data_IF_045928044231
#
_entry.id   IF_045928044231
#
_cell.length_a   1.000
_cell.length_b   1.000
_cell.length_c   1.000
_cell.angle_alpha   90.00
_cell.angle_beta   90.00
_cell.angle_gamma   90.00
#
_symmetry.space_group_name_H-M   'P 1'
#
loop_
_entity.id
_entity.type
_entity.pdbx_description
1 polymer ?
#
# COMPACT_ATOMS: atom_id res chain seq x y z
N UNK A 1 0.95 20.42 -31.65
CA UNK A 1 1.96 20.10 -31.90
C UNK A 1 3.33 19.27 -31.12
N UNK A 2 3.99 18.74 -31.72
CA UNK A 2 5.02 17.66 -30.57
C UNK A 2 5.94 18.02 -31.46
N UNK A 3 7.06 18.60 -30.19
CA UNK A 3 8.24 17.93 -30.11
C UNK A 3 8.77 18.05 -28.92
N UNK A 4 9.15 16.69 -29.13
CA UNK A 4 10.35 15.96 -30.15
C UNK A 4 11.79 15.80 -29.50
N UNK A 5 12.17 14.98 -28.33
CA UNK A 5 13.30 14.21 -27.90
C UNK A 5 13.89 13.37 -28.20
N UNK A 6 15.52 13.22 -28.52
CA UNK A 6 16.32 12.13 -28.81
C UNK A 6 16.55 11.30 -27.63
N UNK A 7 16.70 9.98 -28.30
CA UNK A 7 18.02 9.57 -27.06
C UNK A 7 19.12 9.98 -27.47
N UNK A 8 20.48 9.50 -26.71
CA UNK A 8 20.85 8.18 -26.98
C UNK A 8 21.34 7.01 -26.21
N UNK A 9 20.87 5.78 -26.12
CA UNK A 9 20.88 4.87 -25.12
C UNK A 9 22.62 4.16 -24.80
N UNK A 10 22.88 4.17 -23.78
CA UNK A 10 24.07 3.44 -23.78
C UNK A 10 24.13 1.97 -22.69
N UNK A 11 24.31 0.93 -23.35
CA UNK A 11 24.07 -0.16 -22.43
C UNK A 11 25.17 -0.40 -21.41
N UNK A 12 25.18 -0.47 -20.30
CA UNK A 12 26.21 -0.22 -19.46
C UNK A 12 26.23 -1.79 -18.87
N UNK A 13 27.67 -2.22 -19.47
CA UNK A 13 27.83 -3.86 -18.66
C UNK A 13 28.12 -3.72 -17.51
N UNK A 14 27.65 -5.60 -17.30
CA UNK A 14 28.01 -5.90 -15.69
C UNK A 14 28.84 -5.84 -15.21
N UNK A 15 29.50 -4.61 -13.79
CA UNK A 15 30.47 -4.58 -13.06
C UNK A 15 30.86 -6.16 -12.70
N UNK A 16 31.73 -6.77 -12.75
CA UNK A 16 32.34 -8.33 -12.23
C UNK A 16 32.65 -7.98 -10.80
N UNK A 17 33.01 -8.46 -9.81
CA UNK A 17 33.29 -8.22 -8.48
C UNK A 17 34.79 -9.28 -8.66
N UNK A 18 35.94 -8.61 -8.27
CA UNK A 18 37.50 -9.53 -8.11
C UNK A 18 37.88 -9.36 -6.55
N UNK A 19 38.58 -10.11 -6.10
CA UNK A 19 38.80 -9.87 -4.68
C UNK A 19 39.52 -8.39 -3.61
N UNK A 20 39.51 -8.65 -2.56
CA UNK A 20 40.03 -7.72 -1.64
C UNK A 20 41.55 -8.16 -1.47
N UNK A 21 42.46 -7.45 -1.24
CA UNK A 21 43.59 -7.51 -0.40
C UNK A 21 44.24 -6.79 0.77
N UNK A 22 44.96 -7.56 1.67
CA UNK A 22 44.75 -6.90 2.75
C UNK A 22 45.94 -5.66 3.24
N UNK A 23 45.66 -4.36 4.36
CA UNK A 23 46.63 -3.38 4.57
C UNK A 23 47.74 -4.01 5.12
N UNK A 24 48.93 -3.33 4.79
CA UNK A 24 50.23 -3.61 5.18
C UNK A 24 50.12 -2.78 6.79
N UNK A 25 50.98 -2.75 7.79
CA UNK A 25 51.40 -2.20 8.50
C UNK A 25 52.76 -1.60 9.55
N UNK A 26 53.05 -0.53 9.64
CA UNK A 26 53.91 -0.20 10.55
C UNK A 26 53.88 0.96 11.21
N UNK A 27 54.85 1.94 12.49
CA UNK A 27 54.57 2.67 13.22
C UNK A 27 55.18 3.08 13.91
N UNK A 28 54.92 4.15 14.87
CA UNK A 28 55.49 5.52 15.75
C UNK A 28 55.04 6.98 15.45
N UNK A 29 54.67 7.72 16.52
CA UNK A 29 55.08 7.33 17.92
C UNK A 29 54.76 8.43 18.79
N UNK A 30 54.42 8.29 20.18
CA UNK A 30 54.57 9.67 21.31
C UNK A 30 55.34 10.85 20.58
N UNK A 31 55.01 12.45 21.26
CA UNK A 31 54.12 12.24 22.76
C UNK A 31 53.52 13.77 22.97
N UNK A 32 52.67 14.11 24.21
CA UNK A 32 52.43 14.73 24.38
C UNK A 32 51.42 14.96 25.02
N UNK A 33 51.89 15.33 26.63
CA UNK A 33 50.41 15.99 27.80
C UNK A 33 50.82 16.79 28.37
N UNK A 34 49.76 17.96 28.52
CA UNK A 34 49.89 19.11 29.57
C UNK A 34 48.80 18.86 30.76
N UNK A 35 49.19 18.86 31.30
CA UNK A 35 47.94 19.50 32.69
C UNK A 35 48.46 20.79 33.86
N UNK A 36 47.20 20.79 34.11
CA UNK A 36 46.16 20.48 35.14
C UNK A 36 44.73 21.31 34.34
N UNK A 37 43.88 22.15 35.04
CA UNK A 37 43.63 22.63 35.94
C UNK A 37 41.99 22.55 36.65
N UNK A 38 41.90 23.03 37.87
CA UNK A 38 39.63 22.31 38.37
C UNK A 38 39.16 24.22 38.67
N UNK A 39 38.16 24.10 39.48
CA UNK A 39 38.13 25.19 40.24
C UNK A 39 36.74 24.45 40.26
N UNK A 40 36.60 24.19 42.15
CA UNK A 40 34.74 23.99 42.35
C UNK A 40 34.16 25.41 43.07
N UNK A 41 32.70 25.34 43.31
CA UNK A 41 32.02 26.46 44.17
C UNK A 41 30.98 25.97 44.51
N UNK A 42 30.72 25.60 45.83
CA UNK A 42 29.46 25.17 46.44
C UNK A 42 28.80 25.92 47.62
N UNK A 43 27.58 25.38 48.10
CA UNK A 43 27.18 26.08 49.24
C UNK A 43 26.18 26.93 48.85
N UNK A 44 24.98 27.23 50.02
CA UNK A 44 24.35 26.42 50.55
C UNK A 44 22.48 27.15 50.84
N UNK A 45 21.96 26.63 50.15
CA UNK A 45 20.77 26.22 51.35
C UNK A 45 20.04 26.91 52.19
N UNK A 46 18.81 27.30 52.42
CA UNK A 46 17.68 27.75 53.74
C UNK A 46 16.51 27.73 52.99
N UNK A 47 15.47 27.35 54.12
CA UNK A 47 15.00 26.44 54.68
C UNK A 47 13.97 26.64 55.60
N UNK A 48 12.64 27.66 55.57
CA UNK A 48 11.77 26.99 57.00
C UNK A 48 10.43 26.67 56.02
N UNK A 49 9.35 26.43 57.23
CA UNK A 49 8.03 26.13 56.83
C UNK A 49 7.16 25.98 57.90
N UNK A 50 5.85 26.35 57.61
CA UNK A 50 4.30 26.56 58.46
C UNK A 50 3.32 26.39 57.12
N UNK A 51 2.06 25.42 58.13
CA UNK A 51 2.00 24.89 59.49
C UNK A 51 0.21 25.03 59.18
N UNK A 52 -0.25 23.89 60.35
CA UNK A 52 -1.77 24.15 60.65
C UNK A 52 -2.28 23.21 59.55
N UNK A 53 -2.87 21.70 59.83
CA UNK A 53 -4.08 21.12 60.83
C UNK A 53 -5.53 21.60 60.45
N UNK A 54 -6.12 20.89 60.46
CA UNK A 54 -6.62 19.27 61.08
C UNK A 54 -8.38 18.59 60.03
N UNK A 55 -8.65 17.53 60.66
CA UNK A 55 -8.37 16.65 61.72
C UNK A 55 -8.77 15.13 61.60
N UNK A 56 -9.39 14.38 62.60
CA UNK A 56 -9.60 12.83 62.07
C UNK A 56 -11.48 12.52 61.72
N UNK A 57 -12.09 11.65 61.94
CA UNK A 57 -12.57 10.40 62.45
C UNK A 57 -12.54 9.01 61.28
N UNK A 58 -11.74 7.85 62.02
CA UNK A 58 -12.14 6.34 61.71
C UNK A 58 -13.45 5.95 61.66
N UNK A 59 -13.59 4.77 61.59
CA UNK A 59 -13.48 3.81 61.62
C UNK A 59 -14.19 2.07 61.17
N UNK A 60 -13.37 1.37 60.65
CA UNK A 60 -13.42 -0.30 60.55
C UNK A 60 -14.47 -1.38 59.95
N UNK A 61 -14.52 -2.14 59.40
CA UNK A 61 -14.01 -3.10 59.55
C UNK A 61 -14.07 -4.62 58.66
N UNK A 62 -13.11 -4.93 58.01
CA UNK A 62 -12.65 -6.22 57.36
C UNK A 62 -13.85 -7.55 57.49
N UNK A 63 -13.82 -8.14 56.56
CA UNK A 63 -13.52 -9.37 56.50
C UNK A 63 -12.59 -9.99 54.97
N UNK A 64 -11.73 -11.46 54.91
CA UNK A 64 -11.40 -11.82 53.74
C UNK A 64 -11.39 -13.57 53.94
N UNK A 65 -11.15 -14.14 53.18
CA UNK A 65 -9.51 -14.59 52.92
C UNK A 65 -9.87 -14.97 51.35
N UNK A 66 -8.49 -15.50 50.89
CA UNK A 66 -8.13 -15.52 49.74
C UNK A 66 -8.03 -17.41 48.97
N UNK A 67 -8.07 -17.05 47.75
CA UNK A 67 -7.43 -18.24 47.03
C UNK A 67 -7.25 -18.18 45.53
N UNK A 68 -5.98 -18.80 45.45
CA UNK A 68 -5.06 -18.87 44.07
C UNK A 68 -5.91 -18.07 42.82
N UNK A 69 -4.69 -17.71 41.87
CA UNK A 69 -4.82 -16.99 40.34
C UNK A 69 -5.20 -18.71 39.70
N UNK A 70 -5.75 -18.12 38.42
CA UNK A 70 -5.91 -18.98 37.33
C UNK A 70 -5.74 -18.12 35.76
N UNK A 71 -4.58 -17.92 34.91
CA UNK A 71 -4.48 -16.59 34.17
C UNK A 71 -5.41 -17.14 33.35
N UNK A 72 -6.96 -16.43 32.69
CA UNK A 72 -7.20 -16.17 31.79
C UNK A 72 -7.02 -15.36 30.34
N UNK A 73 -7.03 -15.21 29.65
CA UNK A 73 -6.62 -14.15 28.39
C UNK A 73 -7.93 -13.29 28.73
N UNK A 74 -7.52 -11.75 28.17
CA UNK A 74 -8.64 -10.67 27.79
C UNK A 74 -9.75 -11.03 27.29
N UNK A 75 -10.83 -10.39 27.36
CA UNK A 75 -11.64 -10.78 26.42
C UNK A 75 -11.90 -9.48 25.21
N UNK A 76 -11.56 -9.38 24.04
CA UNK A 76 -11.52 -8.58 23.53
C UNK A 76 -12.65 -7.91 22.58
N UNK A 77 -13.85 -7.57 23.81
CA UNK A 77 -15.45 -7.37 23.53
C UNK A 77 -15.55 -5.77 23.27
N UNK A 78 -15.37 -5.05 22.27
CA UNK A 78 -15.55 -3.52 22.03
C UNK A 78 -15.34 -3.14 20.37
N UNK A 79 -16.01 -3.64 19.52
CA UNK A 79 -15.83 -2.63 18.26
C UNK A 79 -16.49 -3.69 17.17
N UNK A 80 -17.69 -4.47 17.33
CA UNK A 80 -18.51 -4.90 15.99
C UNK A 80 -19.71 -4.98 16.52
N UNK A 81 -20.64 -4.17 16.51
CA UNK A 81 -22.40 -3.88 16.69
C UNK A 81 -22.81 -4.33 15.40
N UNK A 82 -22.91 -5.86 15.08
CA UNK A 82 -23.21 -5.47 13.50
C UNK A 82 -23.05 -7.45 12.74
N UNK A 83 -22.12 -8.36 13.69
CA UNK A 83 -21.62 -9.35 13.25
C UNK A 83 -22.69 -10.08 13.02
N UNK A 84 -23.32 -10.93 11.76
CA UNK A 84 -24.05 -11.63 11.33
C UNK A 84 -23.33 -12.92 11.53
N UNK A 85 -23.66 -14.05 11.70
CA UNK A 85 -23.77 -15.02 11.24
C UNK A 85 -22.95 -15.95 10.13
N UNK A 86 -23.07 -15.51 9.56
CA UNK A 86 -22.47 -14.88 7.94
C UNK A 86 -20.74 -15.01 8.01
N UNK A 87 -20.40 -13.72 8.86
CA UNK A 87 -19.22 -13.54 9.48
C UNK A 87 -18.51 -14.27 10.28
N UNK A 88 -18.63 -14.88 10.91
CA UNK A 88 -18.13 -16.01 11.66
C UNK A 88 -18.04 -17.25 10.66
N UNK A 89 -19.00 -17.67 10.02
CA UNK A 89 -18.70 -18.72 9.13
C UNK A 89 -18.08 -18.49 7.57
N UNK A 90 -17.40 -17.21 7.65
CA UNK A 90 -16.55 -16.88 6.84
C UNK A 90 -15.34 -17.06 7.13
N UNK A 91 -14.99 -16.02 8.67
CA UNK A 91 -13.78 -16.59 9.63
C UNK A 91 -13.29 -17.64 9.60
N UNK A 92 -14.30 -18.50 10.21
CA UNK A 92 -14.14 -20.15 10.41
C UNK A 92 -13.08 -20.63 8.90
N UNK A 93 -13.87 -20.60 7.80
CA UNK A 93 -12.90 -20.92 6.47
C UNK A 93 -11.71 -20.37 6.23
N UNK A 94 -11.54 -19.01 6.64
CA UNK A 94 -10.23 -18.59 6.64
C UNK A 94 -9.02 -19.35 7.60
N UNK A 95 -9.37 -19.59 9.02
CA UNK A 95 -8.98 -20.22 9.84
C UNK A 95 -8.92 -21.33 9.41
N UNK A 96 -9.63 -22.19 9.01
CA UNK A 96 -8.87 -23.58 8.26
C UNK A 96 -8.43 -23.27 7.07
N UNK A 97 -8.48 -22.84 6.54
CA UNK A 97 -7.38 -22.99 5.43
C UNK A 97 -6.36 -22.14 5.91
N UNK A 98 -5.49 -21.14 6.61
CA UNK A 98 -4.80 -20.74 7.54
C UNK A 98 -3.62 -21.48 8.17
N UNK A 99 -4.57 -22.61 9.51
CA UNK A 99 -3.90 -23.15 9.82
C UNK A 99 -3.10 -24.91 9.20
N UNK A 100 -3.91 -24.65 8.29
CA UNK A 100 -2.61 -25.96 7.77
C UNK A 100 -0.87 -25.37 7.28
N UNK A 101 -0.46 -26.60 7.55
CA UNK A 101 0.92 -27.01 7.05
C UNK A 101 2.11 -26.44 5.76
N UNK A 102 0.54 -26.27 4.50
CA UNK A 102 0.80 -25.32 3.27
C UNK A 102 -0.93 -24.64 3.20
N UNK A 103 -0.68 -23.67 2.68
CA UNK A 103 -1.95 -23.13 2.72
C UNK A 103 -1.38 -23.45 0.85
N UNK A 104 -3.71 -23.81 0.24
CA UNK A 104 -3.63 -23.96 -0.96
C UNK A 104 -4.29 -22.50 -1.61
N UNK A 105 -3.30 -21.54 -2.37
CA UNK A 105 -3.48 -20.61 -2.45
C UNK A 105 -4.57 -20.13 -3.55
N UNK A 106 -5.19 -21.03 -4.37
CA UNK A 106 -6.23 -21.12 -5.03
C UNK A 106 -7.32 -21.25 -4.22
N UNK A 107 -7.47 -21.81 -2.89
CA UNK A 107 -8.89 -22.02 -2.27
C UNK A 107 -9.02 -20.26 -1.55
N UNK A 108 -7.26 -19.92 -1.25
CA UNK A 108 -7.37 -18.89 -0.36
C UNK A 108 -7.74 -17.33 -1.65
N UNK A 109 -7.30 -17.81 -2.37
CA UNK A 109 -8.16 -16.81 -3.69
C UNK A 109 -9.61 -16.85 -3.64
N UNK A 110 -9.88 -18.11 -4.25
CA UNK A 110 -11.45 -17.91 -3.79
C UNK A 110 -12.33 -17.54 -2.44
N UNK A 111 -11.52 -17.92 -1.58
CA UNK A 111 -12.42 -17.19 -0.18
C UNK A 111 -12.29 -15.68 -0.33
N UNK A 112 -11.02 -15.22 -0.53
CA UNK A 112 -10.39 -13.37 -0.79
C UNK A 112 -11.08 -12.91 -2.17
N UNK A 113 -11.64 -13.31 -2.86
CA UNK A 113 -12.57 -12.96 -4.13
C UNK A 113 -13.59 -11.62 -3.23
N UNK A 114 -14.20 -12.47 -2.48
CA UNK A 114 -15.62 -11.62 -1.85
C UNK A 114 -15.36 -11.00 -0.30
N UNK A 115 -14.28 -10.38 -0.45
CA UNK A 115 -13.73 -9.40 0.91
C UNK A 115 -13.14 -10.48 1.69
N UNK A 116 -12.01 -9.65 2.69
CA UNK A 116 -11.14 -10.48 3.42
C UNK A 116 -11.42 -9.84 4.87
N UNK A 117 -11.38 -10.72 5.59
CA UNK A 117 -11.75 -10.08 7.07
C UNK A 117 -10.48 -9.36 7.62
N UNK A 118 -10.69 -7.49 8.37
CA UNK A 118 -9.80 -6.78 7.96
C UNK A 118 -8.45 -7.13 9.01
N UNK A 119 -8.43 -7.90 10.24
CA UNK A 119 -7.51 -8.57 11.08
C UNK A 119 -6.71 -9.87 10.22
N UNK A 120 -7.38 -10.52 9.23
CA UNK A 120 -6.82 -11.09 8.59
C UNK A 120 -6.04 -10.31 7.11
N UNK A 121 -6.49 -9.70 6.74
CA UNK A 121 -5.99 -9.19 5.05
C UNK A 121 -3.98 -9.56 5.42
N UNK A 122 -3.64 -8.56 6.41
CA UNK A 122 -2.28 -8.72 6.47
C UNK A 122 -1.28 -9.90 5.85
N UNK A 123 -1.60 -11.23 6.49
CA UNK A 123 -1.10 -12.42 6.80
C UNK A 123 -1.44 -12.88 4.91
N UNK A 124 -3.10 -12.53 4.47
CA UNK A 124 -3.49 -13.04 3.54
C UNK A 124 -2.97 -12.35 2.31
N UNK A 125 -2.69 -10.95 2.56
CA UNK A 125 -2.19 -10.35 1.14
C UNK A 125 -0.60 -10.79 1.08
N UNK A 126 -0.10 -11.01 1.93
CA UNK A 126 1.51 -11.50 1.66
C UNK A 126 1.83 -12.72 1.59
N UNK A 127 0.39 -13.94 1.61
CA UNK A 127 0.01 -15.04 1.32
C UNK A 127 -0.37 -15.03 -0.58
N UNK A 128 -1.08 -14.46 -0.73
CA UNK A 128 -1.77 -14.05 -2.03
C UNK A 128 -0.71 -13.86 -3.22
N UNK A 129 0.07 -12.55 -2.69
CA UNK A 129 1.33 -11.69 -3.94
C UNK A 129 2.46 -12.72 -3.69
N UNK A 130 2.89 -14.47 -2.83
CA UNK A 130 3.56 -15.01 -2.75
C UNK A 130 5.09 -14.40 -2.16
N UNK A 131 4.58 -13.11 -1.29
CA UNK A 131 5.82 -12.89 -0.96
C UNK A 131 6.24 -13.69 0.55
N UNK A 132 4.84 -13.96 1.61
CA UNK A 132 4.85 -15.45 2.83
C UNK A 132 4.68 -16.01 1.51
N UNK A 133 5.65 -17.47 1.84
CA UNK A 133 5.30 -18.87 1.53
C UNK A 133 4.33 -19.40 2.10
N UNK A 134 3.92 -20.54 1.45
CA UNK A 134 2.67 -21.00 1.64
C UNK A 134 3.04 -22.18 2.81
N UNK A 135 3.79 -23.00 2.89
CA UNK A 135 4.90 -23.42 3.68
C UNK A 135 4.65 -22.78 5.09
N UNK A 136 3.87 -23.30 6.21
CA UNK A 136 4.02 -22.36 7.34
C UNK A 136 5.13 -22.33 8.25
N UNK A 137 5.90 -23.01 8.32
CA UNK A 137 7.47 -23.32 8.87
C UNK A 137 8.32 -22.68 7.86
N UNK A 138 7.79 -22.23 7.02
CA UNK A 138 8.94 -21.52 6.39
C UNK A 138 8.72 -20.05 6.25
N UNK A 139 7.29 -19.60 6.49
CA UNK A 139 7.20 -18.50 6.64
C UNK A 139 8.32 -17.17 7.41
N UNK A 140 8.00 -17.16 8.55
CA UNK A 140 9.08 -16.11 9.20
C UNK A 140 10.28 -15.99 8.89
N UNK A 141 11.22 -17.04 8.97
CA UNK A 141 12.35 -17.15 8.53
C UNK A 141 12.51 -16.58 6.78
N UNK A 142 11.22 -16.85 5.81
CA UNK A 142 11.21 -16.30 4.60
C UNK A 142 11.48 -14.08 4.75
N UNK A 143 10.23 -14.06 5.72
CA UNK A 143 10.00 -12.65 5.69
C UNK A 143 10.98 -12.35 6.77
N UNK A 144 11.88 -12.24 8.04
CA UNK A 144 12.77 -11.71 8.44
C UNK A 144 13.98 -11.48 7.72
N UNK A 145 14.75 -12.77 6.54
CA UNK A 145 15.31 -12.47 5.47
C UNK A 145 15.29 -11.15 4.54
N UNK A 146 13.81 -11.03 4.23
CA UNK A 146 13.05 -10.23 3.16
C UNK A 146 13.48 -9.02 3.73
N UNK A 147 12.75 -9.16 5.30
CA UNK A 147 13.11 -7.55 5.23
C UNK A 147 14.65 -6.81 5.61
N UNK A 148 15.29 -7.45 5.90
CA UNK A 148 17.15 -8.08 5.93
C UNK A 148 17.42 -7.32 4.83
N UNK A 149 17.23 -7.90 3.37
CA UNK A 149 17.43 -7.54 2.06
C UNK A 149 16.91 -6.31 1.52
N UNK A 150 15.82 -5.89 2.42
CA UNK A 150 15.64 -4.26 1.79
C UNK A 150 15.53 -3.49 2.90
N UNK A 151 16.32 -3.50 3.90
CA UNK A 151 17.31 -2.25 5.05
C UNK A 151 18.71 -2.47 3.91
N UNK A 152 19.02 -3.41 3.55
CA UNK A 152 20.51 -3.52 2.91
C UNK A 152 20.68 -2.59 1.21
N UNK A 153 18.78 -2.84 0.65
CA UNK A 153 18.70 -1.90 -0.49
C UNK A 153 18.49 -0.32 -0.25
N UNK A 154 17.70 -0.03 1.29
CA UNK A 154 17.51 1.14 1.40
C UNK A 154 19.34 1.87 1.58
N UNK A 155 20.20 1.12 2.77
CA UNK A 155 21.32 1.40 2.84
C UNK A 155 22.14 1.50 1.52
N UNK A 156 22.16 0.30 0.53
CA UNK A 156 22.78 0.61 -0.98
C UNK A 156 22.34 1.99 -1.94
N UNK A 157 21.28 2.27 -1.77
CA UNK A 157 20.79 3.12 -2.85
C UNK A 157 20.17 4.53 -2.00
N UNK A 158 19.68 4.23 -0.79
CA UNK A 158 18.47 5.65 -0.64
C UNK A 158 19.54 6.44 0.73
N UNK A 159 20.13 5.46 2.06
CA UNK A 159 21.01 6.09 2.64
C UNK A 159 22.33 6.81 2.21
N UNK A 160 22.56 7.51 0.67
CA UNK A 160 23.80 7.93 -0.18
C UNK A 160 23.72 9.15 -0.10
N UNK A 161 24.57 9.86 0.40
CA UNK A 161 25.08 11.24 -0.25
C UNK A 161 24.56 11.47 -1.25
N UNK A 162 23.80 12.92 -1.52
CA UNK A 162 23.80 13.45 -2.87
C UNK A 162 24.78 14.09 -3.76
N UNK A 163 25.80 14.03 -3.86
CA UNK A 163 27.14 14.22 -4.17
C UNK A 163 27.49 12.84 -4.92
N UNK A 164 26.78 11.66 -4.38
CA UNK A 164 27.46 10.50 -5.24
C UNK A 164 25.96 9.59 -6.00
N UNK A 165 24.73 10.57 -6.15
CA UNK A 165 23.66 10.15 -6.87
C UNK A 165 24.22 10.84 -8.38
N UNK A 166 23.60 10.55 -9.64
CA UNK A 166 23.39 11.07 -10.86
C UNK A 166 22.12 12.30 -10.71
N UNK A 167 22.46 13.33 -11.99
CA UNK A 167 21.54 13.90 -12.16
C UNK A 167 19.92 13.12 -12.26
N UNK A 168 19.56 12.63 -12.91
CA UNK A 168 18.67 11.47 -12.97
C UNK A 168 18.12 11.17 -11.65
N UNK A 169 18.86 10.41 -10.75
CA UNK A 169 18.42 10.15 -9.81
C UNK A 169 18.35 10.74 -8.86
N UNK A 170 18.69 12.29 -8.76
CA UNK A 170 18.09 13.80 -7.82
C UNK A 170 16.93 13.86 -8.50
N UNK A 171 16.95 13.91 -9.86
CA UNK A 171 15.45 14.33 -10.46
C UNK A 171 13.98 13.62 -10.26
N UNK A 172 14.61 12.16 -9.93
CA UNK A 172 13.53 11.31 -9.45
C UNK A 172 13.07 10.80 -8.29
N UNK A 173 14.15 11.57 -6.78
CA UNK A 173 13.86 11.88 -5.89
C UNK A 173 13.14 12.88 -5.26
N UNK A 174 13.63 14.17 -6.49
CA UNK A 174 12.47 15.21 -6.33
C UNK A 174 11.38 15.51 -6.91
N UNK A 175 11.02 14.52 -8.16
CA UNK A 175 9.59 14.34 -8.19
C UNK A 175 8.61 13.03 -6.94
N UNK A 176 9.23 11.97 -6.29
CA UNK A 176 8.80 11.46 -5.29
C UNK A 176 8.42 12.39 -4.05
N UNK A 177 9.42 13.16 -3.94
CA UNK A 177 9.33 14.08 -2.86
C UNK A 177 7.95 15.26 -2.66
N UNK A 178 7.91 15.76 -3.91
CA UNK A 178 6.91 16.61 -4.54
C UNK A 178 5.47 15.34 -4.72
N UNK A 179 5.50 14.41 -4.60
CA UNK A 179 4.50 13.26 -5.15
C UNK A 179 4.13 12.70 -3.74
N UNK A 180 4.67 12.22 -2.63
CA UNK A 180 4.47 12.20 -1.43
C UNK A 180 3.68 13.01 -0.50
N UNK A 181 3.49 14.33 -0.09
CA UNK A 181 2.71 14.87 0.59
C UNK A 181 1.15 15.03 -0.05
N UNK A 182 0.91 14.58 -1.45
CA UNK A 182 0.31 14.85 -2.26
C UNK A 182 -0.46 13.66 -2.43
N UNK A 183 -0.16 12.40 -2.03
CA UNK A 183 -0.67 11.57 -2.01
C UNK A 183 -1.88 11.13 -0.92
N UNK A 184 -3.03 10.40 -1.13
CA UNK A 184 -4.41 10.72 -0.58
C UNK A 184 -4.90 11.96 0.26
N UNK A 185 -4.85 12.77 -0.19
CA UNK A 185 -4.87 14.10 0.62
C UNK A 185 -6.17 14.25 1.50
N UNK A 186 -7.03 13.27 1.80
CA UNK A 186 -8.52 13.95 2.32
C UNK A 186 -8.01 12.81 3.29
N UNK A 187 -6.86 12.28 3.88
CA UNK A 187 -6.59 11.62 4.76
C UNK A 187 -5.50 11.89 5.52
N UNK A 188 -5.59 12.10 6.76
CA UNK A 188 -4.86 12.81 7.37
C UNK A 188 -3.16 12.43 8.28
N UNK A 189 -3.53 11.00 8.16
CA UNK A 189 -3.02 10.05 8.60
C UNK A 189 -1.55 10.22 7.68
N UNK A 190 -1.82 10.23 6.54
CA UNK A 190 -0.41 10.51 5.02
C UNK A 190 0.17 11.51 5.09
N UNK A 191 0.43 12.57 6.17
CA UNK A 191 0.37 13.71 6.13
C UNK A 191 1.70 13.74 7.79
N UNK A 192 1.78 12.78 7.86
CA UNK A 192 2.77 12.28 9.07
C UNK A 192 4.15 12.14 8.72
N UNK A 193 5.16 12.78 8.61
CA UNK A 193 6.66 13.52 8.34
C UNK A 193 6.77 11.46 8.25
N UNK A 194 6.71 10.30 9.58
CA UNK A 194 7.18 8.94 9.44
C UNK A 194 6.66 8.50 8.07
N UNK A 195 5.39 8.38 8.10
CA UNK A 195 4.67 8.17 7.14
C UNK A 195 5.19 8.79 5.16
N UNK A 196 5.42 9.77 5.29
CA UNK A 196 5.81 10.49 3.92
C UNK A 196 7.10 9.89 3.69
N UNK A 197 7.94 9.88 5.22
CA UNK A 197 9.65 9.40 4.67
C UNK A 197 9.67 7.70 4.31
N UNK A 198 8.51 6.94 5.09
CA UNK A 198 8.36 5.81 4.68
C UNK A 198 8.06 5.28 3.02
N UNK A 199 7.11 6.66 2.75
CA UNK A 199 6.54 6.21 1.12
C UNK A 199 7.58 6.23 0.58
N UNK A 200 8.60 7.53 0.49
CA UNK A 200 10.31 8.12 -0.26
C UNK A 200 10.59 7.02 -0.21
N UNK A 201 11.10 6.64 0.87
CA UNK A 201 12.15 5.31 0.83
C UNK A 201 12.07 3.76 0.03
N UNK A 202 10.33 3.81 0.57
CA UNK A 202 9.66 2.37 -0.27
C UNK A 202 10.07 2.73 -2.14
N UNK A 203 9.62 3.93 -2.68
CA UNK A 203 8.95 4.43 -4.11
C UNK A 203 10.51 4.64 -4.23
N UNK A 204 11.32 5.42 -4.06
CA UNK A 204 12.94 5.47 -4.44
C UNK A 204 13.53 4.06 -4.70
N UNK A 205 13.56 3.09 -3.59
CA UNK A 205 14.23 1.95 -3.29
C UNK A 205 13.75 1.02 -4.84
N UNK A 206 12.01 1.05 -4.92
CA UNK A 206 11.56 0.45 -5.93
C UNK A 206 11.85 1.12 -7.06
N UNK A 207 12.20 2.25 -7.69
CA UNK A 207 12.03 2.79 -8.99
C UNK A 207 13.52 2.68 -9.35
N UNK A 208 15.02 2.99 -8.13
CA UNK A 208 15.98 2.71 -8.30
C UNK A 208 16.26 1.01 -9.36
N UNK A 209 15.53 0.02 -8.90
CA UNK A 209 15.74 -1.32 -8.47
C UNK A 209 15.20 -1.46 -10.16
N UNK A 210 13.92 -0.39 -10.57
CA UNK A 210 13.29 -0.68 -12.22
C UNK A 210 13.52 0.05 -12.90
N UNK A 211 15.15 0.24 -13.44
CA UNK A 211 15.44 1.52 -14.44
C UNK A 211 14.71 1.62 -15.87
N UNK A 212 13.74 -0.12 -16.48
CA UNK A 212 12.99 0.65 -17.10
C UNK A 212 11.58 1.02 -17.17
N UNK A 213 11.18 1.64 -15.97
CA UNK A 213 10.09 2.20 -15.82
C UNK A 213 10.22 3.54 -14.72
N UNK A 214 11.72 3.72 -13.94
CA UNK A 214 12.11 4.53 -12.72
C UNK A 214 10.61 4.78 -11.83
N UNK A 215 10.84 5.93 -11.79
CA UNK A 215 9.21 6.13 -10.96
C UNK A 215 8.42 7.16 -11.76
N UNK A 216 7.28 6.69 -11.78
CA UNK A 216 5.86 6.62 -12.41
C UNK A 216 5.00 7.43 -11.13
N UNK A 217 4.51 8.74 -11.83
CA UNK A 217 3.24 9.31 -10.87
C UNK A 217 2.31 8.44 -10.75
N UNK A 218 1.36 8.36 -9.51
CA UNK A 218 0.15 7.39 -9.65
C UNK A 218 1.05 5.88 -8.80
N UNK A 219 2.08 5.42 -9.05
CA UNK A 219 3.01 4.43 -8.20
C UNK A 219 2.74 4.88 -6.43
N UNK A 220 2.77 6.08 -6.52
CA UNK A 220 2.73 6.43 -4.90
C UNK A 220 1.38 6.65 -4.40
N UNK A 221 0.26 5.90 -5.31
CA UNK A 221 -1.05 5.86 -4.60
C UNK A 221 -1.20 4.20 -4.23
N UNK A 222 -0.34 3.55 -5.33
CA UNK A 222 -0.44 2.08 -5.31
C UNK A 222 0.37 1.68 -3.71
N UNK A 223 1.22 2.06 -3.15
CA UNK A 223 1.85 1.86 -1.72
C UNK A 223 0.55 1.82 -0.64
N UNK A 224 0.13 2.74 -0.75
CA UNK A 224 -0.97 3.18 0.16
C UNK A 224 -1.74 2.48 1.10
N UNK A 225 -2.36 1.08 0.22
CA UNK A 225 -3.23 0.13 0.67
C UNK A 225 -2.51 -1.13 1.50
N UNK A 226 -0.96 -1.04 1.07
CA UNK A 226 0.12 -2.08 1.69
C UNK A 226 0.47 -1.38 2.80
N UNK A 227 0.36 -0.15 3.00
CA UNK A 227 0.79 0.63 4.16
C UNK A 227 -0.08 0.17 5.35
N UNK A 228 -1.65 1.06 4.76
CA UNK A 228 -2.76 0.84 6.11
C UNK A 228 -2.69 -0.45 6.54
N UNK A 229 -2.65 -1.76 5.33
CA UNK A 229 -2.73 -2.96 5.43
C UNK A 229 -1.70 -3.22 6.74
N UNK A 230 -0.51 -3.17 6.68
CA UNK A 230 0.54 -4.03 7.67
C UNK A 230 1.01 -3.13 8.82
N UNK A 231 -0.17 -1.71 8.80
CA UNK A 231 0.03 -0.98 10.01
C UNK A 231 -1.06 -1.29 10.77
N UNK A 232 -2.03 -1.96 10.24
CA UNK A 232 -2.79 -2.74 11.04
C UNK A 232 -3.08 -3.80 11.63
N UNK A 233 -1.97 -4.56 11.87
CA UNK A 233 -1.38 -5.28 12.78
C UNK A 233 -0.72 -4.78 14.38
N UNK A 234 -0.43 -3.58 13.93
CA UNK A 234 0.26 -2.36 14.83
C UNK A 234 -0.76 -1.67 15.95
N UNK A 235 -1.71 -1.17 14.95
CA UNK A 235 -2.44 -0.20 15.56
C UNK A 235 -4.05 -0.09 15.23
N UNK A 236 -4.40 -0.57 16.51
CA UNK A 236 -5.79 -0.60 16.53
C UNK A 236 -6.66 0.81 16.36
N UNK A 237 -7.70 0.45 16.24
CA UNK A 237 -9.06 1.53 15.99
C UNK A 237 -9.31 2.24 14.51
N UNK A 238 -9.22 3.30 14.28
CA UNK A 238 -9.77 3.72 13.22
C UNK A 238 -8.55 4.91 12.96
N UNK A 239 -8.46 4.92 10.98
CA UNK A 239 -7.34 5.58 10.88
C UNK A 239 -7.16 7.19 11.21
N UNK A 240 -8.42 7.52 11.81
CA UNK A 240 -8.43 8.54 12.07
C UNK A 240 -7.94 9.04 13.40
N UNK A 241 -7.47 7.73 14.36
CA UNK A 241 -6.72 7.68 15.57
C UNK A 241 -5.92 7.04 15.59
N UNK A 242 -5.04 6.92 14.83
CA UNK A 242 -3.78 6.14 14.48
C UNK A 242 -3.03 7.20 14.79
N UNK A 243 -1.64 6.81 15.25
CA UNK A 243 -0.58 7.64 15.68
C UNK A 243 1.03 7.02 15.44
N UNK A 244 2.06 7.17 14.38
CA UNK A 244 3.38 6.53 14.41
C UNK A 244 3.92 6.23 15.59
N UNK A 245 3.96 7.28 16.74
CA UNK A 245 4.94 7.50 18.01
C UNK A 245 4.32 6.11 19.08
N UNK A 246 3.75 5.44 18.81
CA UNK A 246 3.77 3.86 19.52
C UNK A 246 4.12 2.98 18.52
N UNK A 247 4.94 2.95 17.53
CA UNK A 247 5.56 2.07 17.11
C UNK A 247 7.12 2.46 17.25
N UNK A 248 7.63 0.66 16.82
CA UNK A 248 8.87 0.67 17.12
C UNK A 248 9.48 1.65 15.75
N UNK A 249 10.70 1.77 15.49
CA UNK A 249 11.42 2.07 14.51
C UNK A 249 12.04 0.31 13.53
N UNK A 250 11.73 -0.79 14.27
CA UNK A 250 12.36 -1.89 13.74
C UNK A 250 10.71 -2.47 13.02
N UNK A 251 9.42 -1.88 14.04
CA UNK A 251 8.23 -2.29 13.06
C UNK A 251 8.34 -1.49 11.89
N UNK A 252 8.15 -0.37 12.03
CA UNK A 252 8.01 0.79 10.63
C UNK A 252 9.35 0.31 9.54
N UNK A 253 10.53 -0.25 10.15
CA UNK A 253 11.55 -1.35 8.92
C UNK A 253 10.92 -2.42 8.84
N UNK A 254 10.13 -2.71 9.01
CA UNK A 254 9.83 -4.46 8.54
C UNK A 254 7.83 -4.28 8.08
N UNK A 255 7.66 -3.16 8.12
CA UNK A 255 5.92 -2.45 7.53
C UNK A 255 6.84 -1.93 6.48
N UNK A 256 7.86 -1.34 6.13
CA UNK A 256 8.27 -0.55 5.13
C UNK A 256 8.51 -1.94 4.09
N UNK A 257 9.61 -2.88 4.23
CA UNK A 257 9.69 -3.81 3.86
C UNK A 257 8.82 -5.06 2.77
N UNK A 258 7.91 -4.76 4.25
CA UNK A 258 6.94 -5.69 4.14
C UNK A 258 5.75 -4.81 2.46
N UNK A 259 5.85 -3.58 2.66
CA UNK A 259 5.17 -2.56 1.38
C UNK A 259 5.95 -2.88 0.17
N UNK A 260 7.45 -2.52 0.54
CA UNK A 260 7.94 -2.74 -1.04
C UNK A 260 7.98 -4.19 -1.60
N UNK A 261 8.00 -5.53 -0.71
CA UNK A 261 8.07 -6.71 -1.42
C UNK A 261 6.70 -6.95 -2.21
N UNK A 262 5.66 -6.58 -1.40
CA UNK A 262 4.58 -6.76 -1.68
C UNK A 262 3.92 -5.72 -3.15
N UNK A 263 4.27 -4.60 -3.00
CA UNK A 263 4.35 -3.96 -4.06
C UNK A 263 5.57 -4.33 -5.41
N UNK A 264 6.04 -4.82 -5.35
CA UNK A 264 7.15 -5.58 -5.96
C UNK A 264 6.75 -6.51 -7.09
N UNK A 265 5.96 -7.28 -6.02
CA UNK A 265 5.40 -8.68 -6.26
C UNK A 265 3.85 -8.53 -7.00
N UNK A 266 3.64 -7.31 -6.83
CA UNK A 266 2.14 -6.43 -7.41
C UNK A 266 2.47 -6.57 -8.93
N UNK A 267 3.49 -5.40 -8.73
CA UNK A 267 3.66 -4.87 -9.79
C UNK A 267 4.13 -6.16 -11.37
N UNK A 268 4.92 -6.67 -10.82
CA UNK A 268 5.03 -7.59 -11.59
C UNK A 268 4.08 -8.21 -12.80
N UNK A 269 3.14 -8.22 -12.10
CA UNK A 269 2.05 -8.37 -13.21
C UNK A 269 1.87 -7.63 -14.15
N UNK A 270 2.10 -6.04 -13.79
CA UNK A 270 2.00 -5.29 -14.89
C UNK A 270 3.16 -4.11 -15.30
N UNK A 271 4.55 -4.64 -15.71
CA UNK A 271 5.08 -3.42 -15.47
C UNK A 271 5.32 -3.18 -16.71
N UNK A 272 4.60 -2.87 -17.46
CA UNK A 272 4.26 -2.17 -19.15
C UNK A 272 2.83 -0.96 -18.86
N UNK A 273 2.63 -0.87 -17.50
CA UNK A 273 1.63 0.02 -17.06
C UNK A 273 2.70 1.27 -17.12
N UNK A 274 3.61 0.63 -16.73
CA UNK A 274 4.81 2.06 -16.01
C UNK A 274 6.02 2.30 -17.07
N UNK A 275 6.47 1.50 -17.77
CA UNK A 275 7.42 1.72 -18.88
C UNK A 275 7.38 2.74 -19.36
N UNK A 276 8.29 3.00 -20.40
CA UNK A 276 8.46 4.32 -21.32
C UNK A 276 6.97 4.41 -22.21
N UNK A 277 6.31 5.39 -22.27
CA UNK A 277 5.19 5.93 -23.29
C UNK A 277 4.00 4.53 -22.41
N UNK A 278 4.06 3.62 -21.40
CA UNK A 278 2.84 3.13 -20.59
C UNK A 278 2.06 2.01 -21.55
N UNK A 279 2.71 1.66 -22.61
CA UNK A 279 1.95 0.79 -23.55
C UNK A 279 0.82 0.18 -22.87
N UNK A 280 1.37 -0.58 -21.63
CA UNK A 280 0.01 -1.29 -21.02
C UNK A 280 -1.46 -1.00 -20.62
N UNK A 281 -0.95 0.02 -20.17
CA UNK A 281 -2.23 1.26 -20.00
C UNK A 281 -2.80 1.86 -21.29
N UNK A 282 -2.15 2.20 -22.45
CA UNK A 282 -3.07 2.45 -23.86
C UNK A 282 -3.58 1.01 -24.77
N UNK A 283 -3.16 -0.35 -24.37
CA UNK A 283 -3.95 -1.45 -24.61
C UNK A 283 -5.39 -1.46 -23.71
N UNK A 284 -5.50 -1.04 -22.52
CA UNK A 284 -6.69 -1.63 -21.48
C UNK A 284 -7.41 -0.63 -21.70
N UNK A 285 -7.33 0.83 -21.96
CA UNK A 285 -8.00 1.88 -22.49
C UNK A 285 -8.37 1.65 -23.53
N UNK A 286 -8.17 0.94 -24.40
CA UNK A 286 -8.39 0.66 -25.97
C UNK A 286 -9.60 -0.48 -25.90
N UNK A 287 -9.35 -1.28 -24.86
CA UNK A 287 -10.35 -2.78 -24.54
C UNK A 287 -11.32 -2.47 -23.72
N UNK A 288 -11.17 -0.99 -23.01
CA UNK A 288 -12.27 -0.72 -22.41
C UNK A 288 -13.20 0.00 -23.30
N UNK A 289 -12.92 0.81 -24.22
CA UNK A 289 -13.56 1.47 -25.27
C UNK A 289 -14.22 0.38 -25.76
N UNK A 290 -13.85 -0.95 -26.50
CA UNK A 290 -14.34 -2.11 -27.21
C UNK A 290 -15.49 -2.76 -26.41
N UNK A 291 -15.09 -2.98 -25.09
CA UNK A 291 -16.07 -3.42 -23.83
C UNK A 291 -17.65 -2.66 -23.64
N UNK A 292 -17.07 -1.21 -23.63
CA UNK A 292 -17.91 -0.41 -23.19
C UNK A 292 -18.45 -0.22 -24.37
N UNK A 293 -18.43 -0.25 -26.15
CA UNK A 293 -19.30 -0.47 -27.31
C UNK A 293 -19.87 -1.54 -27.49
N UNK A 294 -19.51 -3.08 -26.67
CA UNK A 294 -20.58 -3.77 -26.86
C UNK A 294 -21.17 -3.98 -26.01
N UNK A 295 -21.44 -3.62 -24.73
CA UNK A 295 -22.41 -3.53 -23.76
C UNK A 295 -23.27 -2.41 -23.86
N UNK A 296 -23.22 -0.99 -23.93
CA UNK A 296 -24.08 -0.05 -24.12
C UNK A 296 -23.30 1.14 -24.89
N UNK A 297 -23.79 0.14 -26.47
CA UNK A 297 -23.34 1.42 -27.49
C UNK A 297 -23.99 2.43 -27.75
N UNK A 298 -25.58 2.75 -27.36
CA UNK A 298 -25.42 4.36 -26.93
C UNK A 298 -24.59 4.91 -25.95
N UNK A 299 -24.26 4.98 -24.98
CA UNK A 299 -23.10 4.99 -24.09
C UNK A 299 -21.69 5.26 -25.08
N UNK A 300 -21.59 4.48 -25.86
CA UNK A 300 -20.08 4.71 -26.34
C UNK A 300 -20.17 5.83 -27.39
N UNK A 301 -21.52 5.72 -28.21
CA UNK A 301 -21.15 6.34 -29.26
C UNK A 301 -21.11 8.20 -28.61
N UNK A 302 -22.25 8.25 -27.99
CA UNK A 302 -22.40 9.87 -27.60
C UNK A 302 -21.16 10.32 -26.95
N UNK A 303 -19.76 9.41 -26.10
CA UNK A 303 -19.15 9.36 -25.88
C UNK A 303 -18.07 10.07 -27.18
N UNK A 304 -18.27 9.41 -28.47
CA UNK A 304 -17.33 9.63 -29.81
C UNK A 304 -18.11 10.70 -29.90
N UNK A 305 -19.69 11.43 -30.30
CA UNK A 305 -20.12 12.24 -30.66
C UNK A 305 -19.67 13.87 -29.89
N UNK A 306 -19.45 13.86 -28.80
CA UNK A 306 -19.28 14.31 -28.03
C UNK A 306 -17.79 14.60 -28.15
N UNK A 307 -16.62 14.11 -29.06
CA UNK A 307 -15.47 14.13 -29.31
C UNK A 307 -14.63 14.07 -27.91
N UNK A 308 -14.99 13.34 -27.04
CA UNK A 308 -14.29 13.08 -25.70
C UNK A 308 -13.58 11.46 -26.11
N UNK A 309 -12.50 11.32 -26.10
CA UNK A 309 -11.68 10.07 -26.34
C UNK A 309 -11.32 9.53 -25.12
N UNK A 310 -11.47 8.00 -24.55
CA UNK A 310 -11.24 7.41 -23.32
C UNK A 310 -9.85 7.37 -22.90
N UNK A 311 -8.95 7.83 -23.11
CA UNK A 311 -7.64 7.89 -23.04
C UNK A 311 -8.06 9.62 -22.01
N UNK A 312 -8.47 10.38 -22.28
CA UNK A 312 -8.53 11.40 -21.17
C UNK A 312 -9.21 11.51 -19.99
N UNK A 313 -9.97 10.49 -19.49
CA UNK A 313 -10.32 10.22 -18.42
C UNK A 313 -10.14 8.54 -17.78
N UNK A 314 -9.79 7.84 -18.86
CA UNK A 314 -9.47 6.27 -18.12
C UNK A 314 -8.17 5.39 -17.91
N UNK A 315 -7.01 6.52 -18.51
CA UNK A 315 -5.84 6.85 -17.95
C UNK A 315 -5.67 6.87 -16.94
N UNK A 316 -6.08 7.49 -15.70
CA UNK A 316 -6.27 7.73 -14.35
C UNK A 316 -6.40 6.84 -13.93
N UNK A 317 -7.30 6.48 -14.03
CA UNK A 317 -8.25 4.50 -13.85
C UNK A 317 -7.28 3.74 -13.81
N UNK A 318 -6.61 3.59 -14.98
CA UNK A 318 -5.20 2.27 -15.00
C UNK A 318 -4.36 2.27 -14.51
N UNK A 319 -3.71 4.07 -14.54
CA UNK A 319 -2.35 4.07 -13.63
C UNK A 319 -2.66 3.87 -12.38
N UNK A 320 -3.92 4.53 -11.48
CA UNK A 320 -3.63 4.29 -10.46
C UNK A 320 -4.72 3.21 -9.97
N UNK A 321 -5.16 2.16 -10.86
CA UNK A 321 -5.92 1.12 -10.81
C UNK A 321 -7.46 1.67 -9.63
N UNK A 322 -7.93 2.26 -10.20
CA UNK A 322 -9.36 3.25 -9.38
C UNK A 322 -8.89 3.70 -7.78
N UNK A 323 -7.92 3.79 -7.41
CA UNK A 323 -7.68 4.01 -6.57
C UNK A 323 -8.01 5.88 -6.21
N UNK A 324 -8.32 6.37 -7.33
CA UNK A 324 -8.45 7.63 -7.02
C UNK A 324 -10.18 7.89 -7.24
N UNK A 325 -10.82 7.14 -7.55
CA UNK A 325 -12.02 7.13 -7.80
C UNK A 325 -12.84 6.79 -7.39
N UNK A 326 -12.50 5.80 -6.21
CA UNK A 326 -13.36 4.96 -4.85
C UNK A 326 -13.09 5.67 -3.29
N UNK A 327 -13.78 5.88 -2.43
CA UNK A 327 -13.61 6.10 -1.16
C UNK A 327 -12.40 5.27 -0.97
N UNK A 328 -11.56 6.06 0.34
CA UNK A 328 -10.30 5.27 0.44
C UNK A 328 -10.57 4.02 1.70
N UNK A 329 -11.19 4.49 2.32
CA UNK A 329 -11.92 3.07 3.01
C UNK A 329 -12.29 2.01 2.40
N UNK A 330 -12.90 2.28 1.20
CA UNK A 330 -13.54 0.76 0.32
C UNK A 330 -12.16 0.48 -0.46
N UNK A 331 -10.82 0.88 -0.64
CA UNK A 331 -9.58 0.81 -1.78
C UNK A 331 -9.36 -0.69 -1.19
N UNK A 332 -9.19 -1.49 0.16
CA UNK A 332 -8.65 -2.72 0.94
C UNK A 332 -9.57 -3.35 0.33
N UNK A 333 -11.06 -3.08 0.27
CA UNK A 333 -11.63 -4.53 -0.72
C UNK A 333 -11.89 -4.43 -1.66
N UNK A 334 -11.65 -3.06 -2.20
CA UNK A 334 -11.42 -3.38 -3.84
C UNK A 334 -9.99 -4.24 -4.13
N UNK A 335 -9.02 -3.98 -3.36
CA UNK A 335 -7.52 -4.89 -3.45
C UNK A 335 -7.46 -6.33 -2.89
N UNK A 336 -8.92 -6.97 -2.23
CA UNK A 336 -9.02 -7.87 -2.28
C UNK A 336 -9.47 -8.79 -3.38
N UNK A 337 -10.29 -8.31 -4.20
CA UNK A 337 -10.47 -8.83 -5.02
C UNK A 337 -9.46 -9.19 -6.26
N UNK A 338 -8.55 -7.41 -6.23
CA UNK A 338 -7.03 -7.14 -6.75
C UNK A 338 -5.96 -8.34 -6.92
N UNK A 339 -6.05 -8.99 -5.48
CA UNK A 339 -5.19 -9.85 -5.16
C UNK A 339 -5.54 -11.00 -5.34
N UNK A 340 -6.39 -11.59 -5.32
CA UNK A 340 -7.39 -12.45 -5.37
C UNK A 340 -7.51 -13.49 -6.76
N UNK A 341 -7.63 -12.20 -7.77
CA UNK A 341 -7.38 -12.54 -9.23
C UNK A 341 -6.40 -13.15 -10.06
N UNK A 342 -4.89 -12.11 -8.61
CA UNK A 342 -3.56 -12.07 -9.20
C UNK A 342 -3.30 -11.84 -10.92
N UNK A 343 -2.48 -12.89 -11.57
CA UNK A 343 -1.88 -12.54 -12.68
C UNK A 343 -3.15 -11.78 -13.87
N UNK A 344 -4.02 -12.27 -13.52
CA UNK A 344 -5.25 -12.10 -14.46
C UNK A 344 -6.16 -10.81 -14.11
N UNK A 345 -5.74 -10.09 -13.10
CA UNK A 345 -6.11 -8.58 -12.77
C UNK A 345 -6.11 -7.58 -14.04
N UNK A 346 -4.90 -7.14 -14.96
CA UNK A 346 -4.86 -6.39 -15.91
C UNK A 346 -5.95 -6.66 -17.00
N UNK A 347 -6.72 -7.78 -17.22
CA UNK A 347 -7.98 -8.55 -17.93
C UNK A 347 -8.92 -8.00 -17.06
N UNK A 348 -8.95 -8.59 -15.87
CA UNK A 348 -10.28 -8.41 -15.14
C UNK A 348 -10.68 -6.81 -14.93
N UNK A 349 -9.50 -5.59 -14.49
CA UNK A 349 -9.62 -4.70 -14.53
C UNK A 349 -10.26 -3.94 -15.37
N UNK A 350 -10.24 -4.47 -16.91
CA UNK A 350 -11.14 -3.98 -17.92
C UNK A 350 -12.91 -3.87 -17.56
N UNK A 351 -13.02 -4.87 -17.39
CA UNK A 351 -14.95 -5.34 -16.66
C UNK A 351 -15.01 -4.53 -15.53
N UNK A 352 -13.92 -4.40 -14.45
CA UNK A 352 -14.44 -3.09 -13.84
C UNK A 352 -14.30 -2.13 -13.97
N UNK A 353 -13.34 -1.72 -14.95
CA UNK A 353 -13.52 -0.21 -15.03
C UNK A 353 -14.79 -0.01 -16.39
N UNK A 354 -15.20 -0.97 -16.65
CA UNK A 354 -16.26 -0.82 -17.38
C UNK A 354 -17.61 -0.72 -16.95
N UNK A 355 -17.54 -1.64 -15.75
CA UNK A 355 -18.57 -1.75 -14.38
C UNK A 355 -18.74 -0.41 -13.87
N UNK A 356 -17.18 0.24 -13.82
CA UNK A 356 -17.26 1.48 -12.87
C UNK A 356 -18.02 2.53 -13.93
N UNK A 357 -17.90 2.59 -15.13
CA UNK A 357 -18.40 4.12 -15.88
C UNK A 357 -19.99 3.67 -16.39
N UNK A 358 -20.49 2.49 -16.56
CA UNK A 358 -21.70 2.08 -16.97
C UNK A 358 -22.32 2.20 -15.22
N UNK A 359 -22.02 2.56 -14.17
CA UNK A 359 -22.90 2.71 -13.07
C UNK A 359 -23.58 3.99 -13.33
N UNK A 360 -23.31 5.19 -14.44
CA UNK A 360 -23.62 6.41 -14.82
C UNK A 360 -24.25 6.69 -16.10
N UNK A 361 -24.38 5.43 -16.67
CA UNK A 361 -24.59 5.70 -18.63
C UNK A 361 -25.61 6.68 -18.61
N UNK A 362 -26.52 6.05 -17.56
CA UNK A 362 -28.17 7.38 -18.21
C UNK A 362 -27.70 8.59 -17.53
N UNK A 363 -26.81 9.02 -16.93
CA UNK A 363 -26.25 10.43 -17.08
C UNK A 363 -25.53 10.58 -17.88
N UNK A 364 -24.45 10.48 -18.13
CA UNK A 364 -23.35 10.87 -19.23
C UNK A 364 -23.97 10.42 -20.33
N UNK A 365 -25.58 9.97 -20.92
CA UNK A 365 -25.79 10.23 -22.17
C UNK A 365 -26.81 11.51 -22.25
N UNK A 366 -26.61 11.75 -21.26
CA UNK A 366 -26.92 13.70 -21.06
C UNK A 366 -26.42 14.46 -20.91
N UNK A 367 -24.79 14.49 -21.11
CA UNK A 367 -24.17 15.36 -20.59
C UNK A 367 -23.63 16.23 -21.94
N UNK A 368 -23.06 17.08 -22.10
CA UNK A 368 -22.00 17.59 -23.11
C UNK A 368 -20.80 17.35 -22.95
N UNK A 369 -19.60 17.32 -23.54
CA UNK A 369 -18.32 16.82 -23.41
C UNK A 369 -17.91 18.05 -22.25
N UNK A 370 -17.98 19.07 -21.87
CA UNK A 370 -17.79 19.53 -20.70
C UNK A 370 -17.95 19.50 -19.28
N UNK A 371 -19.14 19.30 -19.41
CA UNK A 371 -19.84 18.57 -18.15
C UNK A 371 -19.90 16.82 -18.45
N UNK A 372 -19.35 16.45 -19.25
CA UNK A 372 -18.80 14.62 -19.48
C UNK A 372 -17.50 14.83 -18.78
N UNK A 373 -16.69 15.65 -19.37
CA UNK A 373 -14.97 15.36 -18.37
C UNK A 373 -15.08 16.19 -17.17
N UNK A 374 -16.35 16.64 -16.81
CA UNK A 374 -15.90 17.48 -15.40
C UNK A 374 -16.53 16.19 -14.64
N UNK A 375 -17.32 15.58 -15.14
CA UNK A 375 -18.09 14.70 -14.42
C UNK A 375 -16.81 13.60 -14.01
N UNK A 376 -16.65 12.85 -15.38
CA UNK A 376 -15.80 11.52 -14.72
C UNK A 376 -14.35 11.71 -14.40
N UNK A 377 -14.17 13.06 -14.23
CA UNK A 377 -13.33 13.81 -13.53
C UNK A 377 -13.22 13.41 -12.08
N UNK A 378 -14.56 13.87 -11.31
CA UNK A 378 -15.05 13.82 -10.25
C UNK A 378 -15.86 12.77 -10.02
N UNK A 379 -16.14 11.86 -10.21
CA UNK A 379 -17.28 10.71 -9.95
C UNK A 379 -17.76 10.65 -8.57
N UNK A 380 -19.61 10.90 -8.22
CA UNK A 380 -19.79 10.83 -6.86
C UNK A 380 -19.66 10.03 -5.59
N UNK A 381 -19.05 9.40 -6.07
CA UNK A 381 -18.70 7.99 -5.24
C UNK A 381 -18.39 8.33 -3.42
N UNK A 382 -18.10 9.57 -3.14
CA UNK A 382 -17.53 9.97 -1.48
C UNK A 382 -18.16 9.22 -0.83
N UNK A 383 -19.81 9.18 -0.75
CA UNK A 383 -20.71 8.07 0.17
C UNK A 383 -21.33 6.85 -0.47
N UNK A 384 -20.47 6.18 -1.44
CA UNK A 384 -20.24 5.06 -1.38
C UNK A 384 -20.07 3.91 -0.22
N UNK A 385 -20.35 2.90 -0.15
CA UNK A 385 -20.08 1.64 1.15
C UNK A 385 -19.79 0.34 0.15
N UNK A 386 -19.49 -0.41 1.44
CA UNK A 386 -19.59 -2.10 0.30
C UNK A 386 -20.74 -2.05 -0.60
N UNK A 387 -22.00 -2.12 -0.43
CA UNK A 387 -22.66 -1.95 -1.47
C UNK A 387 -22.79 -1.68 -2.52
N UNK A 388 -22.54 -0.44 -2.99
CA UNK A 388 -22.20 0.42 -4.23
C UNK A 388 -20.86 -0.54 -5.13
N UNK A 389 -19.65 -0.64 -4.05
CA UNK A 389 -18.97 -1.59 -4.42
C UNK A 389 -18.55 -2.58 -5.04
N UNK A 390 -19.61 -3.92 -4.38
CA UNK A 390 -20.16 -4.89 -4.48
C UNK A 390 -20.98 -5.28 -6.08
N UNK A 391 -21.75 -4.42 -6.17
CA UNK A 391 -22.38 -4.12 -7.53
C UNK A 391 -21.80 -3.80 -8.64
N UNK A 392 -20.56 -3.08 -8.36
CA UNK A 392 -19.53 -2.81 -9.73
C UNK A 392 -18.87 -4.26 -9.74
N UNK A 393 -18.43 -4.92 -8.98
CA UNK A 393 -17.53 -6.05 -8.57
C UNK A 393 -18.67 -7.66 -9.79
N UNK A 394 -19.70 -7.92 -9.06
CA UNK A 394 -20.30 -8.19 -9.24
C UNK A 394 -20.68 -8.55 -11.16
N UNK A 395 -20.96 -7.02 -11.33
CA UNK A 395 -21.43 -6.87 -12.71
C UNK A 395 -20.11 -7.05 -13.55
N UNK A 396 -19.14 -7.02 -13.29
CA UNK A 396 -17.55 -7.11 -13.68
C UNK A 396 -17.27 -8.25 -13.75
N UNK A 397 -17.76 -9.41 -13.03
CA UNK A 397 -17.70 -10.78 -13.10
C UNK A 397 -18.72 -11.48 -13.81
N UNK A 398 -19.65 -10.88 -13.99
CA UNK A 398 -20.77 -11.47 -14.94
C UNK A 398 -20.49 -11.33 -16.06
N UNK A 399 -19.91 -9.71 -16.54
CA UNK A 399 -19.50 -9.90 -17.75
C UNK A 399 -18.19 -10.62 -18.35
N UNK A 400 -17.32 -10.29 -17.28
CA UNK A 400 -15.76 -11.64 -17.37
C UNK A 400 -16.35 -12.80 -17.98
N UNK A 401 -17.17 -13.03 -17.05
CA UNK A 401 -17.96 -14.71 -17.21
C UNK A 401 -18.46 -15.32 -18.84
N UNK A 402 -19.69 -13.93 -19.07
CA UNK A 402 -20.43 -13.80 -20.11
C UNK A 402 -19.25 -14.02 -21.45
N UNK A 403 -18.19 -12.99 -21.92
CA UNK A 403 -17.72 -12.62 -22.93
C UNK A 403 -16.59 -13.32 -22.83
N UNK A 404 -15.91 -14.07 -22.15
CA UNK A 404 -15.16 -15.29 -21.79
C UNK A 404 -15.12 -16.45 -22.20
N UNK A 405 -16.39 -17.17 -22.41
CA UNK A 405 -17.51 -18.01 -22.64
C UNK A 405 -18.02 -17.99 -24.11
N UNK A 406 -18.09 -17.19 -24.80
CA UNK A 406 -18.45 -16.87 -25.99
C UNK A 406 -17.15 -17.49 -27.44
N UNK A 407 -17.74 -18.61 -27.84
CA UNK A 407 -16.02 -19.89 -28.64
C UNK A 407 -16.03 -18.91 -29.97
N UNK A 408 -16.21 -17.71 -30.10
CA UNK A 408 -16.27 -17.18 -31.59
C UNK A 408 -16.91 -15.66 -31.74
N UNK A 409 -15.09 -15.34 -31.10
CA UNK A 409 -15.04 -13.49 -30.80
C UNK A 409 -13.90 -13.17 -30.82
N UNK A 410 -12.71 -13.94 -31.37
CA UNK A 410 -11.47 -13.59 -31.50
C UNK A 410 -11.08 -13.98 -33.54
N UNK A 411 -11.97 -13.79 -34.05
CA UNK A 411 -11.87 -13.93 -36.13
C UNK A 411 -12.99 -13.34 -36.34
N UNK A 412 -12.60 -11.59 -36.40
CA UNK A 412 -12.15 -10.59 -37.73
C UNK A 412 -11.70 -8.95 -37.48
#
# INVERSE_FOLDING_TARGET
>A
MLKGRSFPGKVMLTRRSEPISPPEYSPRSENDRYEYEQNEGSQEVEGQASGNTTENISSKKSISPSTSSVNSLPDAQGLVSGARATDSARITKFTNELSRPAVILDKLRELSWSGVPPYMRPNIWRLLLGYAPPNADRREGVLTRKRLEYVECVSQYYDIPDTERSDEEITMLRQIAVDCPRTVPDVTFFQDPQIQKSLERILYTWAIRHPASGYVQGINDLVTPFLIVFLSEHLEGNLDTWSMENLSLQDVSNIEADCYWCLSKFLDGMQDHYTFAQPGIQRLVFRLKELVHRIDEPLSRHIEEQGLEFLQFAFRWFNCLLIREVPFHLVTRLWDTYLAEGDYLPDFLVYISASFLLTWSEKLQKLDFQEMVMFLQHLPTRNWAHHELEMVLSRAYMWHTMFKSSPSHLAN
#
